data_IF_416242703676
#
_entry.id   IF_416242703676
#
_cell.length_a   1.000
_cell.length_b   1.000
_cell.length_c   1.000
_cell.angle_alpha   90.00
_cell.angle_beta   90.00
_cell.angle_gamma   90.00
#
_symmetry.space_group_name_H-M   'P 1'
#
loop_
_entity.id
_entity.type
_entity.pdbx_description
1 polymer ?
#
# COMPACT_ATOMS: atom_id res chain seq x y z
N UNK A 1 1.12 17.30 11.20
CA UNK A 1 -0.53 17.66 11.63
C UNK A 1 -1.19 16.03 10.64
N UNK A 2 -1.90 15.63 10.83
CA UNK A 2 -2.56 14.45 10.43
C UNK A 2 -3.38 14.63 9.39
N UNK A 3 -3.23 14.00 8.58
CA UNK A 3 -4.18 14.63 6.81
C UNK A 3 -5.12 13.87 6.73
N UNK A 4 -5.63 14.43 5.30
CA UNK A 4 -7.20 13.38 5.12
C UNK A 4 -7.08 12.03 4.89
N UNK A 5 -7.60 10.94 5.34
CA UNK A 5 -7.70 10.11 4.86
C UNK A 5 -8.58 9.13 4.28
N UNK A 6 -8.61 8.89 2.40
CA UNK A 6 -9.24 8.59 1.54
C UNK A 6 -8.78 6.85 1.14
N UNK A 7 -10.33 6.21 1.51
CA UNK A 7 -10.07 4.89 0.86
C UNK A 7 -10.80 4.60 -0.69
N UNK A 8 -10.24 4.33 -1.29
CA UNK A 8 -11.16 3.74 -2.34
C UNK A 8 -10.95 2.50 -2.85
N UNK A 9 -12.48 2.28 -3.25
CA UNK A 9 -12.40 0.68 -3.25
C UNK A 9 -13.02 0.64 -4.98
N UNK A 10 -13.06 -0.69 -5.46
CA UNK A 10 -13.47 -1.26 -6.96
C UNK A 10 -12.96 -2.49 -6.73
N UNK A 11 -13.39 -3.48 -7.71
CA UNK A 11 -13.27 -4.68 -8.56
C UNK A 11 -11.91 -4.81 -9.08
N UNK A 12 -11.45 -6.03 -9.46
CA UNK A 12 -10.39 -6.00 -10.24
C UNK A 12 -10.58 -5.29 -11.71
N UNK A 13 -9.60 -4.88 -12.57
CA UNK A 13 -9.87 -3.97 -13.54
C UNK A 13 -11.00 -2.94 -13.86
N UNK A 14 -11.07 -2.40 -12.74
CA UNK A 14 -12.20 -0.80 -12.44
C UNK A 14 -11.82 0.52 -12.72
N UNK A 15 -10.27 0.37 -12.75
CA UNK A 15 -9.42 1.17 -12.88
C UNK A 15 -9.38 1.91 -11.78
N UNK A 16 -9.47 1.39 -10.44
CA UNK A 16 -9.32 2.06 -9.28
C UNK A 16 -7.71 2.76 -8.81
N UNK A 17 -6.64 1.69 -9.20
CA UNK A 17 -5.34 2.51 -9.17
C UNK A 17 -5.18 3.35 -9.76
N UNK A 18 -5.70 3.40 -11.62
CA UNK A 18 -5.70 4.91 -11.95
C UNK A 18 -6.37 5.85 -11.46
N UNK A 19 -7.17 5.88 -10.72
CA UNK A 19 -8.50 6.76 -10.20
C UNK A 19 -7.39 7.12 -8.98
N UNK A 20 -6.95 6.37 -8.35
CA UNK A 20 -6.05 6.70 -6.82
C UNK A 20 -4.60 7.81 -7.59
N UNK A 21 -4.09 6.92 -7.96
CA UNK A 21 -2.84 7.71 -9.15
C UNK A 21 -3.25 9.32 -9.09
N UNK A 22 -4.74 9.92 -10.26
CA UNK A 22 -5.03 10.74 -10.30
C UNK A 22 -5.43 11.92 -9.14
N UNK A 23 -5.69 11.13 -8.34
CA UNK A 23 -6.15 12.02 -7.03
C UNK A 23 -4.80 12.43 -6.53
N UNK A 24 -3.83 12.13 -5.98
CA UNK A 24 -3.10 12.12 -5.26
C UNK A 24 -1.87 13.19 -6.03
N UNK A 25 -2.02 13.07 -7.22
CA UNK A 25 -1.54 14.00 -8.20
C UNK A 25 -2.07 15.22 -8.48
N UNK A 26 -3.47 15.14 -7.65
CA UNK A 26 -4.10 16.56 -7.41
C UNK A 26 -4.02 16.76 -6.15
N UNK A 27 -3.49 16.30 -5.13
CA UNK A 27 -3.69 16.60 -3.65
C UNK A 27 -2.11 17.38 -3.04
N UNK A 28 -1.15 16.93 -4.31
CA UNK A 28 0.23 16.85 -4.05
C UNK A 28 1.39 16.87 -5.13
N UNK A 29 2.54 17.72 -4.73
CA UNK A 29 3.38 17.11 -5.58
C UNK A 29 4.47 16.23 -5.15
N UNK A 30 4.76 16.46 -4.00
CA UNK A 30 5.14 15.51 -3.27
C UNK A 30 4.77 14.05 -2.67
N UNK A 31 4.51 13.15 -3.35
CA UNK A 31 3.48 11.88 -3.49
C UNK A 31 4.92 10.57 -2.86
N UNK A 32 4.56 9.91 -2.01
CA UNK A 32 5.18 8.87 -1.71
C UNK A 32 4.03 7.21 -2.55
N UNK A 33 4.79 6.97 -3.05
CA UNK A 33 3.95 5.66 -3.87
C UNK A 33 4.21 4.57 -2.82
N UNK A 34 3.44 3.83 -2.02
CA UNK A 34 3.91 2.78 -1.14
C UNK A 34 3.37 1.40 -2.24
N UNK A 35 4.19 0.25 -2.22
CA UNK A 35 3.72 -0.89 -3.19
C UNK A 35 3.93 -1.64 -2.51
N UNK A 36 2.59 -2.12 -2.41
CA UNK A 36 3.00 -3.50 -1.66
C UNK A 36 2.87 -4.84 -2.27
N UNK A 37 3.37 -5.06 -3.10
CA UNK A 37 3.18 -6.26 -3.84
C UNK A 37 4.45 -7.05 -3.99
N UNK A 38 4.52 -7.72 -3.86
CA UNK A 38 6.22 -8.67 -3.65
C UNK A 38 6.30 -9.71 -5.19
N UNK A 39 7.21 -9.84 -5.84
CA UNK A 39 7.65 -10.29 -6.80
C UNK A 39 7.78 -11.74 -6.70
N UNK A 40 6.80 -12.72 -6.92
CA UNK A 40 7.06 -14.23 -6.74
C UNK A 40 7.32 -15.08 -7.40
N UNK A 41 7.85 -14.45 -8.76
CA UNK A 41 7.66 -14.54 -9.84
C UNK A 41 8.20 -13.90 -11.12
N UNK A 42 8.84 -14.43 -11.91
CA UNK A 42 9.17 -13.32 -13.01
C UNK A 42 8.46 -12.54 -13.63
N UNK A 43 6.62 -13.25 -14.13
CA UNK A 43 5.27 -12.56 -14.37
C UNK A 43 4.65 -11.23 -13.49
N UNK A 44 5.03 -11.48 -12.29
CA UNK A 44 4.78 -10.91 -11.60
C UNK A 44 5.74 -9.18 -11.04
N UNK A 45 6.99 -9.71 -11.48
CA UNK A 45 8.24 -8.82 -11.85
C UNK A 45 7.66 -7.91 -12.61
N UNK A 46 7.49 -8.62 -13.43
CA UNK A 46 7.35 -7.38 -14.83
C UNK A 46 6.27 -7.04 -14.45
N UNK A 47 5.14 -7.23 -13.98
CA UNK A 47 3.55 -6.35 -13.81
C UNK A 47 3.94 -5.21 -12.91
N UNK A 48 5.25 -5.63 -11.93
CA UNK A 48 5.44 -4.30 -11.10
C UNK A 48 6.48 -3.42 -11.73
N UNK A 49 6.89 -3.80 -12.78
CA UNK A 49 8.26 -3.24 -13.36
C UNK A 49 7.24 -1.97 -14.34
N UNK A 50 6.00 -2.46 -15.23
CA UNK A 50 5.30 -2.17 -15.87
C UNK A 50 4.48 -1.11 -15.25
N UNK A 51 3.61 -1.09 -13.80
CA UNK A 51 3.28 -0.29 -12.94
C UNK A 51 4.01 0.87 -12.38
N UNK A 52 5.59 0.33 -12.16
CA UNK A 52 6.10 1.29 -11.63
C UNK A 52 6.58 2.50 -12.92
N UNK A 53 6.59 2.40 -13.87
CA UNK A 53 7.45 2.89 -15.80
C UNK A 53 5.60 4.02 -15.44
N UNK A 54 4.79 3.57 -15.29
CA UNK A 54 3.77 4.48 -15.19
C UNK A 54 3.22 6.08 -14.48
N UNK A 55 4.03 5.60 -13.54
CA UNK A 55 4.21 6.43 -12.03
C UNK A 55 4.81 8.17 -13.15
N UNK A 56 3.94 9.34 -12.54
CA UNK A 56 5.02 10.60 -12.82
C UNK A 56 5.92 10.77 -12.42
N UNK A 57 6.78 11.26 -13.34
CA UNK A 57 8.29 11.69 -12.70
C UNK A 57 8.36 12.43 -11.54
N UNK A 58 9.08 12.17 -10.75
CA UNK A 58 9.06 12.90 -9.12
C UNK A 58 8.32 12.29 -8.33
N UNK A 59 7.89 11.07 -8.22
CA UNK A 59 7.18 10.11 -6.94
C UNK A 59 8.31 9.75 -6.67
N UNK A 60 8.21 9.70 -5.43
CA UNK A 60 8.86 8.48 -4.99
C UNK A 60 8.40 6.68 -4.52
N UNK A 61 9.06 6.18 -4.62
CA UNK A 61 8.63 4.81 -4.59
C UNK A 61 9.20 4.11 -3.29
N UNK A 62 8.25 3.41 -2.45
CA UNK A 62 9.00 2.59 -0.70
C UNK A 62 8.15 1.28 -1.23
N UNK A 63 8.75 0.24 -1.07
CA UNK A 63 8.08 -1.42 -1.54
C UNK A 63 8.16 -1.66 -0.02
N UNK A 64 7.15 -1.85 0.32
CA UNK A 64 6.89 -2.30 1.58
C UNK A 64 5.65 -3.66 1.77
N UNK A 65 5.73 -4.50 1.90
CA UNK A 65 4.94 -5.83 1.39
C UNK A 65 4.18 -5.75 2.61
N UNK A 66 4.44 -5.72 3.63
CA UNK A 66 4.18 -5.92 5.00
C UNK A 66 4.63 -5.04 6.03
N UNK A 67 3.89 -4.62 7.21
CA UNK A 67 4.48 -3.55 7.97
C UNK A 67 4.81 -1.91 7.84
N UNK A 68 3.92 -1.47 7.13
CA UNK A 68 3.74 -0.73 6.58
C UNK A 68 3.90 0.98 7.22
N UNK A 69 2.77 0.56 8.44
CA UNK A 69 3.25 1.50 9.46
C UNK A 69 4.46 2.08 10.20
N UNK A 70 5.70 0.81 10.20
CA UNK A 70 6.69 1.34 10.53
C UNK A 70 7.67 1.50 9.55
N UNK A 71 7.22 1.12 8.13
CA UNK A 71 8.42 1.67 6.75
C UNK A 71 7.62 3.09 7.04
N UNK A 72 6.74 3.91 6.97
CA UNK A 72 6.69 4.93 7.38
C UNK A 72 7.11 6.04 8.32
N UNK A 73 7.31 5.27 9.10
CA UNK A 73 8.67 6.15 10.38
C UNK A 73 9.55 7.18 9.82
N UNK A 74 9.28 8.40 10.24
CA UNK A 74 10.25 9.21 10.14
C UNK A 74 10.45 9.87 8.55
N UNK A 75 9.33 9.29 7.33
CA UNK A 75 9.36 9.49 6.22
C UNK A 75 8.01 10.95 5.80
N UNK A 76 8.97 11.88 5.35
CA UNK A 76 7.51 13.19 5.04
C UNK A 76 7.26 13.24 3.72
N UNK A 77 5.96 13.03 3.34
CA UNK A 77 5.53 13.49 2.34
C UNK A 77 3.85 14.62 2.13
N UNK A 78 3.84 15.29 0.74
CA UNK A 78 2.22 15.62 1.30
C UNK A 78 1.15 14.42 0.79
N UNK A 79 1.49 13.22 0.27
CA UNK A 79 0.43 12.51 -0.32
C UNK A 79 1.10 10.98 0.04
N UNK A 80 0.88 10.30 0.49
CA UNK A 80 1.00 8.65 1.05
C UNK A 80 -0.36 8.44 0.08
N UNK A 81 0.71 7.27 -1.15
CA UNK A 81 -0.85 6.33 -1.79
C UNK A 81 -0.19 5.34 -1.88
N UNK A 82 -1.04 4.53 -0.99
CA UNK A 82 -0.67 2.96 -0.91
C UNK A 82 -1.25 1.85 -1.88
N UNK A 83 -0.90 1.38 -2.50
CA UNK A 83 -1.38 0.04 -3.41
C UNK A 83 -0.98 -1.04 -3.52
N UNK A 84 -1.11 -2.08 -2.80
CA UNK A 84 -2.97 -2.13 -2.72
C UNK A 84 -3.14 -2.89 -1.35
N UNK A 85 -4.00 -2.42 -0.55
CA UNK A 85 -4.78 -2.89 1.10
C UNK A 85 -5.06 -4.87 0.18
N UNK A 86 -5.73 -5.02 -0.40
CA UNK A 86 -5.78 -6.29 -0.66
C UNK A 86 -4.40 -7.32 -0.53
N UNK A 87 -3.67 -6.96 -1.33
CA UNK A 87 -2.26 -7.31 -1.22
C UNK A 87 -1.44 -7.55 -0.19
N UNK A 88 -1.69 -5.92 0.83
CA UNK A 88 -0.97 -5.96 1.77
C UNK A 88 -1.93 -7.44 3.06
N UNK A 89 -2.95 -7.24 2.99
CA UNK A 89 -3.78 -8.20 3.55
C UNK A 89 -3.29 -9.53 3.54
N UNK A 90 -3.42 -10.07 2.19
CA UNK A 90 -2.65 -11.09 1.82
C UNK A 90 -1.50 -11.65 2.48
N UNK A 91 -0.30 -10.35 2.18
CA UNK A 91 1.32 -11.08 2.46
C UNK A 91 1.04 -10.74 3.87
N UNK A 92 -0.10 -10.37 4.47
CA UNK A 92 -0.09 -10.70 5.90
C UNK A 92 -0.49 -11.76 6.46
N UNK A 93 -1.15 -12.75 5.97
CA UNK A 93 -2.41 -14.00 6.00
C UNK A 93 -1.33 -14.57 5.62
N UNK A 94 -1.12 -15.06 4.72
CA UNK A 94 -0.28 -15.95 4.03
C UNK A 94 1.03 -16.75 4.30
N UNK A 95 1.62 -15.48 5.43
CA UNK A 95 3.24 -16.94 6.28
C UNK A 95 2.56 -17.12 7.84
N UNK A 96 1.02 -17.05 7.70
CA UNK A 96 0.57 -17.50 8.94
C UNK A 96 1.01 -19.42 9.27
N UNK A 97 1.19 -19.72 10.44
CA UNK A 97 1.32 -21.37 10.31
C UNK A 97 -0.57 -21.80 9.99
N UNK A 98 -0.69 -22.78 9.34
CA UNK A 98 -0.92 -23.20 9.14
C UNK A 98 -1.97 -24.59 10.19
N UNK A 99 -3.29 -24.87 10.28
CA UNK A 99 -4.10 -24.06 9.73
C UNK A 99 -4.60 -22.63 10.14
N UNK A 100 -4.79 -21.63 9.20
CA UNK A 100 -4.89 -20.16 9.69
C UNK A 100 -6.36 -20.30 10.32
N UNK A 101 -6.44 -19.45 11.66
CA UNK A 101 -7.40 -19.33 12.26
C UNK A 101 -8.15 -18.05 11.62
N UNK A 102 -9.22 -17.43 11.89
CA UNK A 102 -9.87 -16.62 11.60
C UNK A 102 -9.66 -15.32 12.76
N UNK A 103 -9.18 -16.02 13.96
CA UNK A 103 -8.12 -14.96 15.24
C UNK A 103 -6.82 -14.70 14.98
N UNK A 104 -6.08 -15.21 14.43
CA UNK A 104 -4.92 -15.47 14.27
C UNK A 104 -4.63 -14.59 12.61
N UNK A 105 -5.56 -14.65 12.00
CA UNK A 105 -5.72 -13.59 10.70
C UNK A 105 -6.36 -12.12 11.30
N UNK A 106 -7.17 -11.83 11.87
CA UNK A 106 -7.63 -10.88 12.51
C UNK A 106 -6.86 -9.92 13.20
N UNK A 107 -6.06 -10.47 14.36
CA UNK A 107 -4.79 -10.15 15.15
C UNK A 107 -4.25 -9.56 13.75
N UNK A 108 -3.32 -10.24 12.99
CA UNK A 108 -2.65 -10.07 12.15
C UNK A 108 -2.70 -8.76 11.13
N UNK A 109 -3.89 -8.75 10.23
CA UNK A 109 -4.78 -7.62 10.02
C UNK A 109 -5.22 -6.34 11.13
N UNK A 110 -5.65 -6.72 11.97
CA UNK A 110 -5.27 -5.27 12.83
C UNK A 110 -3.91 -5.04 13.46
N UNK A 111 -3.26 -5.56 13.88
CA UNK A 111 -1.47 -4.85 13.85
C UNK A 111 -1.10 -4.39 13.01
N UNK A 112 -1.72 -4.73 11.65
CA UNK A 112 -1.50 -4.00 10.43
C UNK A 112 -1.60 -2.76 10.11
N UNK A 113 -3.07 -2.56 10.38
CA UNK A 113 -3.98 -1.72 10.19
C UNK A 113 -4.04 -0.57 11.42
N UNK A 114 -3.48 -0.69 12.46
CA UNK A 114 -3.51 0.09 13.67
C UNK A 114 -1.79 1.06 13.64
N UNK A 115 -1.04 -0.26 12.58
CA UNK A 115 0.29 0.24 12.51
C UNK A 115 0.18 1.70 10.97
N UNK A 116 -0.85 1.65 10.43
CA UNK A 116 -1.43 2.41 9.49
C UNK A 116 -1.62 4.05 9.85
N UNK A 117 -2.83 3.61 10.62
CA UNK A 117 -3.68 4.26 11.44
C UNK A 117 -2.73 5.33 11.95
N UNK A 118 -1.58 4.68 12.93
CA UNK A 118 -0.78 5.41 13.63
C UNK A 118 0.22 6.14 13.28
N UNK A 119 0.88 6.30 11.77
CA UNK A 119 1.65 6.33 10.50
C UNK A 119 0.74 7.82 10.02
N UNK A 120 -0.55 7.23 9.65
CA UNK A 120 -1.56 9.12 9.64
C UNK A 120 -1.55 10.00 10.30
N UNK A 121 -1.58 9.50 11.51
CA UNK A 121 -2.12 10.27 12.12
C UNK A 121 -0.34 11.40 13.17
N UNK A 122 0.44 10.63 12.79
CA UNK A 122 1.82 11.37 12.72
C UNK A 122 2.04 12.82 12.34
#
# INVERSE_FOLDING_TARGET
>A
MPGRLTLILGGARSGKSAHAQQLAAERGRDVLYVATAEAGDAEMAARIAAHRAERPAGWRTLEAPRQVGAALRGVHAEVVLIDCLTLLANNVIVPLPEPVTEAAATEALEAEVDGLLAAQRA
#
